data_IF_662432625198
#
_entry.id   IF_662432625198
#
_cell.length_a   1.000
_cell.length_b   1.000
_cell.length_c   1.000
_cell.angle_alpha   90.00
_cell.angle_beta   90.00
_cell.angle_gamma   90.00
#
_symmetry.space_group_name_H-M   'P 1'
#
loop_
_entity.id
_entity.type
_entity.pdbx_description
1 polymer ?
#
# COMPACT_ATOMS: atom_id res chain seq x y z
N UNK A 1 12.19 -8.70 -7.59
CA UNK A 1 11.98 -6.79 -8.04
C UNK A 1 11.99 -6.19 -6.75
N UNK A 2 11.29 -6.19 -5.57
CA UNK A 2 12.08 -4.97 -4.24
C UNK A 2 13.40 -5.30 -3.84
N UNK A 3 13.94 -6.85 -4.18
CA UNK A 3 15.09 -7.12 -2.97
C UNK A 3 16.03 -6.78 -4.04
N UNK A 4 16.05 -6.95 -5.81
CA UNK A 4 16.93 -6.20 -6.99
C UNK A 4 17.25 -4.63 -6.95
N UNK A 5 16.03 -4.41 -6.12
CA UNK A 5 15.43 -2.59 -6.10
C UNK A 5 16.74 -2.26 -4.95
N UNK A 6 16.02 -2.67 -3.72
CA UNK A 6 16.85 -2.23 -2.34
C UNK A 6 18.68 -2.71 -2.48
N UNK A 7 19.18 -3.66 -3.38
CA UNK A 7 20.11 -3.54 -3.14
C UNK A 7 21.33 -2.48 -3.97
N UNK A 8 20.64 -1.33 -4.68
CA UNK A 8 20.72 -0.07 -5.23
C UNK A 8 21.06 0.79 -4.51
N UNK A 9 20.02 0.84 -3.33
CA UNK A 9 19.75 1.80 -1.98
C UNK A 9 20.69 1.57 -1.11
N UNK A 10 20.57 2.70 -0.66
CA UNK A 10 21.30 2.98 1.21
C UNK A 10 20.64 2.25 1.64
N UNK A 11 20.53 1.74 2.97
CA UNK A 11 20.48 1.12 3.32
C UNK A 11 19.19 1.64 4.47
N UNK A 12 19.02 3.20 4.66
CA UNK A 12 18.28 3.90 5.71
C UNK A 12 16.99 4.34 4.41
N UNK A 13 16.98 3.81 2.61
CA UNK A 13 16.16 4.35 1.88
C UNK A 13 15.45 2.70 1.38
N UNK A 14 15.99 1.68 2.24
CA UNK A 14 15.71 0.10 1.80
C UNK A 14 14.18 0.43 2.28
N UNK A 15 12.92 -0.59 1.22
CA UNK A 15 11.86 -1.08 1.55
C UNK A 15 11.76 -2.11 1.85
N UNK A 16 11.49 -2.08 3.64
CA UNK A 16 11.69 -3.27 4.29
C UNK A 16 10.42 -4.24 4.38
N UNK A 17 9.25 -3.46 3.97
CA UNK A 17 7.57 -4.68 4.13
C UNK A 17 7.26 -3.18 3.04
N UNK A 18 5.92 -4.11 2.08
CA UNK A 18 4.71 -3.33 1.32
C UNK A 18 3.46 -4.38 1.75
N UNK A 19 3.09 -4.00 1.05
CA UNK A 19 1.76 -4.76 0.16
C UNK A 19 1.13 -4.14 -1.47
N UNK A 20 0.36 -5.16 -1.37
CA UNK A 20 -0.14 -4.62 -2.94
C UNK A 20 -1.77 -4.80 -2.57
N UNK A 21 -2.37 -3.07 -3.03
CA UNK A 21 -3.43 -2.89 -3.25
C UNK A 21 -4.05 -3.57 -4.57
N UNK A 22 -5.52 -3.77 -4.21
CA UNK A 22 -6.50 -4.53 -5.11
C UNK A 22 -6.56 -3.77 -6.32
N UNK A 23 -6.69 -2.22 -5.90
CA UNK A 23 -7.09 -1.29 -6.96
C UNK A 23 -5.82 -0.45 -6.73
N UNK A 24 -5.57 0.46 -7.83
CA UNK A 24 -4.79 1.97 -8.06
C UNK A 24 -5.50 2.79 -7.15
N UNK A 25 -4.64 3.99 -6.84
CA UNK A 25 -5.55 4.84 -6.45
C UNK A 25 -5.28 5.95 -7.57
N UNK A 26 -6.84 6.40 -7.39
CA UNK A 26 -7.58 7.40 -8.82
C UNK A 26 -7.69 8.81 -7.91
N UNK A 27 -7.87 8.84 -8.85
CA UNK A 27 -7.90 11.17 -9.09
C UNK A 27 -9.73 10.92 -8.87
N UNK A 28 -10.22 10.16 -9.30
CA UNK A 28 -12.15 10.14 -9.44
C UNK A 28 -12.75 9.78 -7.85
N UNK A 29 -11.62 9.06 -7.48
CA UNK A 29 -12.08 8.62 -6.17
C UNK A 29 -11.18 9.42 -5.14
N UNK A 30 -10.82 11.00 -5.55
CA UNK A 30 -10.45 11.71 -4.49
C UNK A 30 -8.90 11.23 -3.92
N UNK A 31 -8.44 10.51 -3.97
CA UNK A 31 -7.06 9.74 -3.63
C UNK A 31 -5.62 9.89 -4.32
N UNK A 32 -5.90 10.49 -5.34
CA UNK A 32 -5.20 11.00 -6.04
C UNK A 32 -5.52 12.46 -6.42
N UNK A 33 -4.44 13.59 -7.12
CA UNK A 33 -5.30 14.35 -7.92
C UNK A 33 -4.88 14.26 -9.03
N UNK A 34 -5.63 14.71 -10.07
CA UNK A 34 -5.51 14.88 -11.59
C UNK A 34 -3.67 14.28 -12.23
N UNK A 35 -2.94 15.36 -11.60
CA UNK A 35 -1.72 15.25 -11.66
C UNK A 35 -0.67 14.42 -10.82
N UNK A 36 -1.04 13.70 -10.61
CA UNK A 36 -0.64 12.50 -9.65
C UNK A 36 -0.30 12.31 -8.59
N UNK A 37 -0.58 13.45 -7.67
CA UNK A 37 -0.04 13.59 -6.32
C UNK A 37 -0.88 12.96 -5.56
N UNK A 38 -0.52 12.28 -4.36
CA UNK A 38 -1.87 11.00 -3.84
C UNK A 38 -2.23 12.57 -2.20
N UNK A 39 -3.23 12.10 -2.19
CA UNK A 39 -3.70 12.97 -1.07
C UNK A 39 -4.01 12.14 -0.11
N UNK A 40 -2.74 12.35 0.70
CA UNK A 40 -2.67 11.61 1.67
C UNK A 40 -3.44 11.54 2.94
N UNK A 41 -4.13 12.46 3.24
CA UNK A 41 -5.14 12.66 4.45
C UNK A 41 -5.98 11.57 3.92
N UNK A 42 -6.49 11.91 2.78
CA UNK A 42 -7.41 10.94 2.56
C UNK A 42 -7.49 9.57 2.24
N UNK A 43 -6.39 9.32 1.92
CA UNK A 43 -5.84 7.94 1.84
C UNK A 43 -5.42 7.61 3.25
N UNK A 44 -4.93 8.23 4.18
CA UNK A 44 -4.64 7.55 5.45
C UNK A 44 -6.05 7.23 6.02
N UNK A 45 -6.80 8.49 5.94
CA UNK A 45 -8.46 8.23 6.68
C UNK A 45 -8.74 6.78 5.75
N UNK A 46 -9.25 6.69 4.68
CA UNK A 46 -9.92 5.54 3.59
C UNK A 46 -9.20 4.05 3.77
N UNK A 47 -7.73 4.34 4.46
CA UNK A 47 -7.29 2.96 4.68
C UNK A 47 -6.37 2.82 5.58
N UNK A 48 -7.45 3.33 6.96
CA UNK A 48 -6.73 3.50 8.18
C UNK A 48 -6.43 1.71 8.85
N UNK A 49 -7.13 0.99 8.47
CA UNK A 49 -7.38 -0.51 8.71
C UNK A 49 -5.59 -1.19 8.61
N UNK A 50 -5.44 -0.75 6.97
CA UNK A 50 -4.66 -1.49 6.12
C UNK A 50 -3.09 -1.10 6.93
N UNK A 51 -3.36 0.02 6.96
CA UNK A 51 -2.02 1.18 7.97
C UNK A 51 -1.72 0.50 8.55
N UNK A 52 -3.31 0.25 9.76
CA UNK A 52 -2.78 -0.04 11.28
C UNK A 52 -2.12 -1.66 11.42
N UNK A 53 -3.13 -2.54 10.31
CA UNK A 53 -1.91 -4.11 10.10
C UNK A 53 -0.98 -4.27 9.88
N UNK A 54 -0.64 -3.01 8.94
CA UNK A 54 0.84 -2.74 8.25
C UNK A 54 1.77 -2.61 9.89
N UNK A 55 1.47 -1.60 10.25
CA UNK A 55 2.53 -1.47 11.29
C UNK A 55 2.70 -1.83 12.54
N UNK A 56 1.18 -2.74 12.80
CA UNK A 56 1.38 -3.81 13.97
C UNK A 56 2.19 -5.14 13.54
N UNK A 57 2.50 -5.51 12.81
CA UNK A 57 2.81 -6.65 12.50
C UNK A 57 2.25 -7.86 11.61
N UNK A 58 0.53 -7.34 11.29
CA UNK A 58 0.11 -8.47 10.81
C UNK A 58 0.43 -8.59 8.90
N UNK A 59 0.22 -9.74 8.81
CA UNK A 59 0.63 -10.58 7.33
C UNK A 59 -0.54 -10.63 6.65
N UNK A 60 -1.88 -10.44 6.89
CA UNK A 60 -2.57 -9.75 6.05
C UNK A 60 -3.49 -8.84 6.24
N UNK A 61 -4.17 -8.10 5.95
CA UNK A 61 -5.38 -7.44 5.98
C UNK A 61 -6.96 -7.38 5.33
N UNK A 62 -8.31 -8.10 5.40
CA UNK A 62 -9.45 -7.69 4.98
C UNK A 62 -9.58 -6.12 4.66
N UNK A 63 -9.48 -5.94 2.88
CA UNK A 63 -9.69 -4.20 2.73
C UNK A 63 -11.14 -4.27 2.28
N UNK A 64 -11.69 -3.66 2.71
CA UNK A 64 -13.42 -2.98 2.11
C UNK A 64 -12.81 -1.95 1.35
N UNK A 65 -13.41 -1.77 0.06
CA UNK A 65 -13.52 -0.39 -0.94
C UNK A 65 -14.64 -0.59 -1.66
N UNK A 66 -14.88 0.59 -1.16
CA UNK A 66 -15.88 1.47 -2.09
C UNK A 66 -15.62 1.43 -3.59
N UNK A 67 -16.53 1.12 -4.37
CA UNK A 67 -16.11 1.37 -5.65
C UNK A 67 -17.45 2.75 -6.20
N UNK A 68 -17.05 3.84 -7.32
CA UNK A 68 -18.20 4.07 -7.86
C UNK A 68 -18.10 3.70 -9.56
N UNK A 69 -19.25 3.14 -9.73
CA UNK A 69 -18.86 2.93 -11.41
C UNK A 69 -19.20 4.41 -12.30
N UNK A 70 -19.07 3.99 -13.01
CA UNK A 70 -18.92 5.18 -14.35
C UNK A 70 -20.93 5.60 -14.39
N UNK A 71 -21.64 4.52 -14.26
CA UNK A 71 -23.35 4.91 -13.65
C UNK A 71 -23.54 5.09 -12.46
N UNK A 72 -22.92 5.55 -11.54
CA UNK A 72 -22.91 6.04 -10.12
C UNK A 72 -23.12 4.81 -9.20
N UNK A 73 -23.10 3.71 -9.67
CA UNK A 73 -23.74 2.47 -8.65
C UNK A 73 -22.56 2.75 -7.69
N UNK A 74 -22.53 2.27 -6.55
CA UNK A 74 -21.67 1.68 -5.81
C UNK A 74 -21.76 0.54 -5.21
N UNK A 75 -20.45 -0.42 -5.06
CA UNK A 75 -20.19 -1.52 -4.67
C UNK A 75 -18.90 -1.40 -3.75
N UNK A 76 -18.95 -2.48 -2.73
CA UNK A 76 -18.32 -2.92 -1.79
C UNK A 76 -17.60 -3.66 -2.29
N UNK A 77 -16.25 -3.40 -2.80
CA UNK A 77 -14.95 -5.18 -3.12
C UNK A 77 -14.60 -5.36 -1.37
N UNK A 78 -14.73 -6.70 -1.10
CA UNK A 78 -13.83 -7.03 -0.40
C UNK A 78 -13.01 -7.88 -1.08
N UNK A 79 -11.40 -7.92 -0.36
CA UNK A 79 -10.03 -8.21 -0.94
C UNK A 79 -9.19 -8.25 0.48
N UNK A 80 -9.11 -9.78 0.33
CA UNK A 80 -7.90 -9.63 1.25
C UNK A 80 -6.49 -9.47 0.51
N UNK A 81 -5.87 -8.91 1.46
CA UNK A 81 -4.60 -8.22 1.05
C UNK A 81 -2.91 -8.94 2.05
N UNK A 82 -1.91 -9.65 1.26
CA UNK A 82 -0.66 -9.81 2.38
C UNK A 82 0.06 -8.71 2.16
N UNK A 83 0.39 -8.85 3.52
CA UNK A 83 1.76 -7.81 3.99
C UNK A 83 3.07 -8.67 4.01
N UNK A 84 3.55 -8.01 3.27
CA UNK A 84 5.24 -8.89 3.59
C UNK A 84 6.63 -8.39 3.25
N UNK A 85 7.20 -8.79 4.07
CA UNK A 85 8.27 -8.28 4.54
C UNK A 85 9.58 -8.66 3.73
N UNK A 86 10.49 -8.01 3.27
CA UNK A 86 11.90 -8.10 2.49
C UNK A 86 12.90 -8.23 3.72
N UNK A 87 13.29 -9.44 3.51
CA UNK A 87 14.34 -10.02 3.79
C UNK A 87 15.96 -8.82 4.18
N UNK A 88 16.15 -8.72 5.09
CA UNK A 88 17.17 -7.94 4.80
C UNK A 88 18.59 -8.74 5.06
N UNK A 89 18.42 -8.81 3.31
CA UNK A 89 20.55 -9.12 3.59
C UNK A 89 21.21 -8.59 4.79
N UNK A 90 21.69 -9.00 5.52
CA UNK A 90 22.56 -8.87 6.59
C UNK A 90 23.83 -8.74 6.52
N UNK A 91 24.13 -7.53 5.13
CA UNK A 91 25.54 -7.14 5.40
C UNK A 91 26.44 -6.96 6.79
N UNK A 92 26.74 -8.00 7.44
CA UNK A 92 27.85 -8.26 8.25
C UNK A 92 29.16 -7.44 7.75
N UNK A 93 28.83 -6.36 8.54
CA UNK A 93 30.55 -5.59 8.47
C UNK A 93 31.35 -6.35 9.10
N UNK A 94 32.76 -6.39 8.48
CA UNK A 94 33.54 -6.97 9.05
C UNK A 94 34.59 -5.70 8.89
#
# INVERSE_FOLDING_TARGET
EIAKGNATLPESTRIRRFLLLTKDLEADDAEMTRTRKVRRRFVAEKYASVIDAFYSGGTAVELSTLITYEDGRQATIQSRVSIADVEAETLAHV
#
